data_IF_987956867679
#
_entry.id   IF_987956867679
#
_cell.length_a   1.000
_cell.length_b   1.000
_cell.length_c   1.000
_cell.angle_alpha   90.00
_cell.angle_beta   90.00
_cell.angle_gamma   90.00
#
_symmetry.space_group_name_H-M   'P 1'
#
loop_
_entity.id
_entity.type
_entity.pdbx_description
1 polymer ?
#
# COMPACT_ATOMS: atom_id res chain seq x y z
N UNK A 1 -1.28 -14.25 5.85
CA UNK A 1 -1.56 -13.83 7.47
C UNK A 1 -0.39 -15.31 8.17
N UNK A 2 0.72 -15.52 7.50
CA UNK A 2 1.43 -16.35 8.68
C UNK A 2 1.88 -15.97 9.80
N UNK A 3 2.40 -14.84 10.17
CA UNK A 3 2.58 -13.70 11.38
C UNK A 3 4.15 -14.43 11.87
N UNK A 4 4.94 -14.42 10.89
CA UNK A 4 6.06 -14.59 10.97
C UNK A 4 7.52 -12.99 10.50
N UNK A 5 7.84 -12.46 11.35
CA UNK A 5 9.14 -11.82 11.16
C UNK A 5 10.73 -12.16 12.08
N UNK A 6 11.26 -11.50 11.66
CA UNK A 6 12.66 -11.84 12.40
C UNK A 6 13.67 -10.36 12.41
N UNK A 7 14.82 -10.52 13.49
CA UNK A 7 15.57 -9.19 13.53
C UNK A 7 16.80 -9.97 13.72
N UNK A 8 17.67 -9.02 12.39
CA UNK A 8 19.25 -9.33 12.59
C UNK A 8 19.61 -7.93 13.25
N UNK A 9 20.61 -8.29 14.52
CA UNK A 9 20.50 -7.54 15.70
C UNK A 9 22.26 -7.85 16.09
N UNK A 10 22.81 -6.88 16.64
CA UNK A 10 24.04 -7.25 17.70
C UNK A 10 23.81 -7.95 19.14
N UNK A 11 24.40 -8.97 19.27
CA UNK A 11 23.85 -9.88 20.75
C UNK A 11 23.32 -9.48 21.03
N UNK A 12 23.77 -8.06 22.17
CA UNK A 12 23.19 -7.40 23.24
C UNK A 12 21.93 -7.40 23.16
N UNK A 13 21.63 -6.66 22.00
CA UNK A 13 20.20 -6.24 21.39
C UNK A 13 19.18 -7.45 21.15
N UNK A 14 19.76 -8.37 20.35
CA UNK A 14 19.27 -9.35 20.40
C UNK A 14 18.44 -10.45 21.41
N UNK A 15 19.05 -10.47 22.54
CA UNK A 15 18.98 -11.28 23.52
C UNK A 15 18.42 -10.34 24.76
N UNK A 16 18.25 -9.10 24.52
CA UNK A 16 16.82 -8.35 24.90
C UNK A 16 15.42 -8.31 24.70
N UNK A 17 15.81 -8.68 23.53
CA UNK A 17 14.78 -8.62 22.52
C UNK A 17 14.26 -9.83 22.60
N UNK A 18 14.92 -10.87 23.13
CA UNK A 18 14.08 -12.46 23.43
C UNK A 18 13.98 -12.14 24.64
N UNK A 19 14.16 -11.49 25.88
CA UNK A 19 14.01 -11.52 26.87
C UNK A 19 12.45 -11.00 27.14
N UNK A 20 12.48 -9.78 25.97
CA UNK A 20 11.42 -8.86 26.14
C UNK A 20 10.21 -9.84 25.82
N UNK A 21 10.54 -10.43 24.17
CA UNK A 21 9.17 -11.45 23.65
C UNK A 21 9.01 -12.46 24.57
N UNK A 22 9.80 -13.06 25.46
CA UNK A 22 9.45 -14.65 26.48
C UNK A 22 8.50 -13.55 27.43
N UNK A 23 8.00 -12.95 27.48
CA UNK A 23 7.45 -12.36 28.76
C UNK A 23 6.11 -11.34 27.81
N UNK A 24 5.88 -11.39 26.67
CA UNK A 24 5.39 -10.85 26.14
C UNK A 24 4.04 -11.66 24.91
N UNK A 25 4.82 -12.13 24.56
CA UNK A 25 3.96 -13.35 23.30
C UNK A 25 4.38 -14.72 23.53
N UNK A 26 5.89 -14.89 24.32
CA UNK A 26 6.26 -16.49 23.94
C UNK A 26 6.85 -16.37 22.52
N UNK A 27 6.37 -18.12 22.35
CA UNK A 27 7.23 -18.33 20.79
C UNK A 27 6.48 -18.07 19.88
N UNK A 28 6.91 -17.86 18.64
CA UNK A 28 5.80 -17.74 16.98
C UNK A 28 5.26 -18.95 16.88
N UNK A 29 3.81 -19.09 16.26
CA UNK A 29 3.56 -20.76 15.52
C UNK A 29 4.78 -21.12 14.88
N UNK A 30 4.52 -22.60 15.68
CA UNK A 30 5.71 -23.40 15.19
C UNK A 30 5.52 -24.55 14.01
N UNK A 31 4.54 -23.99 13.61
CA UNK A 31 3.96 -24.50 12.20
C UNK A 31 4.42 -23.22 10.77
N UNK A 32 4.31 -22.15 11.59
CA UNK A 32 4.84 -20.94 10.19
C UNK A 32 6.31 -21.04 10.56
N UNK A 33 7.06 -21.21 11.75
CA UNK A 33 8.11 -21.88 11.71
C UNK A 33 9.32 -22.41 10.84
N UNK A 34 8.35 -23.82 10.91
CA UNK A 34 8.87 -24.66 9.84
C UNK A 34 8.43 -24.16 8.00
N UNK A 35 7.00 -23.66 7.73
CA UNK A 35 7.12 -23.17 6.41
C UNK A 35 8.32 -22.15 6.35
N UNK A 36 8.33 -21.07 7.26
CA UNK A 36 9.58 -19.91 6.83
C UNK A 36 10.67 -20.65 6.62
N UNK A 37 11.61 -21.83 7.07
CA UNK A 37 12.65 -22.82 6.88
C UNK A 37 12.96 -22.69 5.51
N UNK A 38 11.37 -23.57 4.78
CA UNK A 38 11.20 -24.14 3.37
C UNK A 38 11.70 -22.42 2.94
N UNK A 39 10.71 -21.73 3.24
CA UNK A 39 10.96 -20.43 2.20
C UNK A 39 12.24 -20.03 2.09
N UNK A 40 12.65 -19.25 3.50
CA UNK A 40 14.48 -19.38 4.09
C UNK A 40 15.40 -20.10 2.54
N UNK A 41 15.39 -21.40 2.64
CA UNK A 41 16.53 -21.73 1.85
C UNK A 41 15.82 -21.73 0.08
N UNK A 42 14.93 -20.91 -0.53
CA UNK A 42 14.75 -21.05 -1.41
C UNK A 42 15.53 -19.38 -2.15
N UNK A 43 16.32 -20.05 -3.28
CA UNK A 43 16.91 -18.90 -4.37
C UNK A 43 16.33 -17.70 -4.83
N UNK A 44 16.31 -16.49 -4.24
CA UNK A 44 15.35 -15.74 -4.86
C UNK A 44 15.38 -14.82 -6.59
N UNK A 45 16.63 -15.69 -7.02
CA UNK A 45 17.59 -15.12 -8.03
C UNK A 45 17.04 -16.33 -9.05
N UNK A 46 16.29 -17.31 -8.63
CA UNK A 46 16.20 -18.47 -9.63
C UNK A 46 14.82 -19.16 -9.09
N UNK A 47 14.07 -18.81 -7.95
CA UNK A 47 12.60 -19.41 -7.87
C UNK A 47 11.52 -18.86 -8.95
N UNK A 48 11.12 -19.40 -9.42
CA UNK A 48 9.97 -18.70 -10.51
C UNK A 48 9.26 -18.65 -10.13
N UNK A 49 8.07 -18.76 -8.50
CA UNK A 49 7.56 -17.87 -7.52
C UNK A 49 7.55 -16.96 -7.54
N UNK A 50 8.62 -16.40 -6.94
CA UNK A 50 9.41 -15.06 -6.48
C UNK A 50 9.48 -14.42 -7.73
N UNK A 51 10.36 -14.66 -8.89
CA UNK A 51 9.77 -13.80 -10.14
C UNK A 51 9.11 -13.66 -11.05
N UNK A 52 8.16 -14.35 -10.88
CA UNK A 52 6.34 -14.01 -11.43
C UNK A 52 5.91 -13.33 -10.66
N UNK A 53 5.69 -13.22 -9.56
CA UNK A 53 5.12 -12.42 -8.35
C UNK A 53 5.72 -10.98 -8.91
N UNK A 54 7.65 -10.74 -8.64
CA UNK A 54 7.93 -9.66 -9.00
C UNK A 54 7.52 -9.03 -10.36
N UNK A 55 7.74 -9.94 -11.39
CA UNK A 55 7.17 -9.68 -12.73
C UNK A 55 5.57 -9.02 -12.94
N UNK A 56 4.95 -9.42 -11.99
CA UNK A 56 3.37 -9.20 -12.35
C UNK A 56 3.43 -8.04 -11.43
N UNK A 57 4.04 -7.95 -10.31
CA UNK A 57 3.94 -6.62 -9.63
C UNK A 57 4.29 -5.38 -10.07
N UNK A 58 5.45 -5.75 -10.84
CA UNK A 58 6.02 -4.61 -11.64
C UNK A 58 5.55 -4.48 -13.04
N UNK A 59 4.18 -5.26 -13.80
CA UNK A 59 3.23 -5.01 -14.88
C UNK A 59 2.48 -3.94 -13.94
N UNK A 60 1.58 -4.46 -13.00
CA UNK A 60 0.90 -3.79 -12.30
C UNK A 60 0.60 -2.44 -11.94
N UNK A 61 2.43 -1.95 -11.24
CA UNK A 61 2.71 -0.66 -11.17
C UNK A 61 3.05 0.48 -12.11
N UNK A 62 3.34 -0.32 -13.32
CA UNK A 62 4.07 0.56 -14.45
C UNK A 62 2.28 0.91 -15.00
N UNK A 63 1.21 0.03 -15.21
CA UNK A 63 0.11 -0.08 -15.72
C UNK A 63 -0.53 1.22 -14.76
N UNK A 64 -0.53 0.93 -13.42
CA UNK A 64 -1.56 2.02 -12.74
C UNK A 64 -0.48 3.35 -12.32
N UNK A 65 0.73 3.44 -12.63
CA UNK A 65 1.42 4.72 -12.69
C UNK A 65 1.02 5.32 -14.12
N UNK A 66 0.80 4.94 -15.22
CA UNK A 66 0.53 4.84 -16.50
C UNK A 66 -0.96 5.65 -16.13
N UNK A 67 -2.11 5.07 -15.89
CA UNK A 67 -3.66 5.58 -15.51
C UNK A 67 -3.18 6.88 -14.35
N UNK A 68 -2.94 6.78 -13.09
CA UNK A 68 -3.27 7.76 -12.54
C UNK A 68 -2.38 9.20 -12.97
N UNK A 69 -1.69 8.98 -13.71
CA UNK A 69 -0.89 10.53 -14.83
C UNK A 69 -1.68 11.00 -15.03
N UNK A 70 -2.91 10.35 -15.67
CA UNK A 70 -4.27 10.92 -16.65
C UNK A 70 -4.79 11.16 -16.00
N UNK A 71 -4.90 11.77 -14.17
CA UNK A 71 -5.97 12.32 -13.96
C UNK A 71 -5.19 13.64 -13.60
N UNK A 72 -5.97 14.28 -14.00
CA UNK A 72 -5.77 16.00 -13.87
C UNK A 72 -5.32 16.39 -12.13
N UNK A 73 -4.04 16.96 -11.75
CA UNK A 73 -4.18 17.20 -10.30
C UNK A 73 -3.21 16.63 -9.78
N UNK A 74 -3.59 15.38 -9.66
CA UNK A 74 -2.45 14.28 -9.34
C UNK A 74 -0.68 14.38 -9.25
N UNK A 75 -0.23 14.27 -8.58
CA UNK A 75 1.25 14.27 -8.69
C UNK A 75 1.41 12.69 -8.14
N UNK A 76 2.15 12.14 -8.92
CA UNK A 76 2.60 10.80 -8.95
C UNK A 76 3.65 10.33 -9.41
N UNK A 77 4.63 9.30 -8.53
CA UNK A 77 6.29 9.04 -8.15
C UNK A 77 5.78 7.46 -8.69
N UNK A 78 6.52 7.24 -9.91
CA UNK A 78 6.96 6.12 -9.80
C UNK A 78 7.76 5.15 -9.60
N UNK A 79 7.10 4.38 -8.21
CA UNK A 79 8.15 3.54 -6.91
C UNK A 79 8.76 2.57 -7.02
N UNK A 80 9.39 2.57 -6.51
CA UNK A 80 10.97 1.52 -6.98
C UNK A 80 10.61 0.50 -6.41
N UNK A 81 10.11 0.36 -5.20
CA UNK A 81 9.65 -1.09 -4.60
C UNK A 81 8.04 -1.47 -3.84
N UNK A 82 8.38 -2.12 -2.91
CA UNK A 82 6.58 -2.63 -2.48
C UNK A 82 5.64 -2.27 -3.57
N UNK A 83 4.37 -2.58 -2.80
CA UNK A 83 3.37 -2.31 -3.46
C UNK A 83 2.19 -1.42 -3.57
N UNK A 84 2.61 -0.34 -3.34
CA UNK A 84 1.74 1.30 -3.43
C UNK A 84 2.36 2.28 -3.81
N UNK A 85 1.26 2.79 -4.30
CA UNK A 85 1.75 4.45 -4.42
C UNK A 85 1.46 5.38 -3.37
N UNK A 86 2.04 6.51 -3.39
CA UNK A 86 1.94 7.35 -2.43
C UNK A 86 1.41 9.29 -3.30
N UNK A 87 0.40 8.83 -4.39
CA UNK A 87 -0.24 10.30 -4.72
C UNK A 87 0.27 11.69 -3.44
N UNK A 88 0.72 12.68 -4.64
CA UNK A 88 0.24 14.06 -3.77
C UNK A 88 -1.05 14.23 -4.32
N UNK A 89 -2.28 14.82 -3.75
CA UNK A 89 -3.88 14.79 -3.97
C UNK A 89 -4.33 16.68 -3.48
N UNK A 90 -3.36 17.53 -2.45
CA UNK A 90 -3.77 18.85 -2.01
C UNK A 90 -4.47 19.29 -2.51
N UNK A 91 -4.08 18.97 -4.33
CA UNK A 91 -4.78 20.10 -5.02
C UNK A 91 -6.25 20.09 -5.47
N UNK A 92 -6.70 18.79 -4.15
CA UNK A 92 -8.30 18.84 -4.73
C UNK A 92 -8.58 19.32 -3.36
N UNK A 93 -7.90 20.33 -2.34
CA UNK A 93 -8.19 20.07 -1.10
C UNK A 93 -9.11 21.55 -1.34
N UNK A 94 -9.96 22.36 -0.72
CA UNK A 94 -10.58 23.38 -0.91
C UNK A 94 -12.19 22.65 -1.98
N UNK A 95 -12.07 21.73 -2.75
CA UNK A 95 -12.84 22.02 -3.54
C UNK A 95 -14.24 20.85 -2.58
N UNK A 96 -15.21 21.23 -3.20
CA UNK A 96 -16.47 20.18 -2.78
C UNK A 96 -17.26 19.75 -4.03
N UNK A 97 -17.53 18.53 -3.25
CA UNK A 97 -19.15 18.07 -4.02
C UNK A 97 -20.59 18.24 -3.02
N UNK A 98 -21.51 18.32 -3.67
CA UNK A 98 -22.47 18.57 -2.85
C UNK A 98 -22.14 19.67 -1.49
N UNK A 99 -22.31 19.40 -0.33
CA UNK A 99 -22.38 19.68 0.84
C UNK A 99 -21.11 19.16 1.42
N UNK A 100 -20.62 18.24 0.74
CA UNK A 100 -19.10 17.97 0.87
C UNK A 100 -17.86 18.17 0.99
N UNK A 101 -17.44 19.16 1.48
CA UNK A 101 -15.86 19.95 1.77
C UNK A 101 -14.76 19.02 1.60
N UNK A 102 -13.93 18.96 0.82
CA UNK A 102 -12.73 17.95 1.01
C UNK A 102 -11.41 19.32 1.41
N UNK A 103 -10.90 18.84 2.41
CA UNK A 103 -9.92 19.73 3.51
C UNK A 103 -8.76 18.78 3.58
N UNK A 104 -8.66 18.21 4.04
CA UNK A 104 -7.91 17.15 4.07
C UNK A 104 -7.23 15.78 3.65
N UNK A 105 -6.71 15.03 3.88
CA UNK A 105 -6.58 13.49 2.86
C UNK A 105 -7.81 12.43 3.81
N UNK A 106 -8.21 12.81 5.23
CA UNK A 106 -9.29 11.91 5.88
C UNK A 106 -10.66 12.20 4.78
N UNK A 107 -10.88 13.31 4.38
CA UNK A 107 -11.81 14.06 3.69
C UNK A 107 -12.00 13.19 2.06
N UNK A 108 -10.64 13.44 1.75
CA UNK A 108 -10.79 13.02 0.07
C UNK A 108 -10.57 11.77 -0.01
N UNK A 109 -10.37 10.87 1.29
CA UNK A 109 -10.29 9.61 1.49
C UNK A 109 -12.03 8.74 1.12
N UNK A 110 -12.33 9.28 2.83
CA UNK A 110 -13.97 8.97 2.79
C UNK A 110 -14.80 9.21 1.17
N UNK A 111 -14.50 10.49 0.41
CA UNK A 111 -15.58 11.38 -0.50
C UNK A 111 -15.10 9.81 -1.70
N UNK A 112 -13.94 9.64 -1.92
CA UNK A 112 -13.90 8.37 -2.43
C UNK A 112 -14.20 6.74 -2.43
N UNK A 113 -14.47 6.64 -1.04
CA UNK A 113 -14.87 5.34 -0.05
C UNK A 113 -16.84 5.53 -0.72
N UNK A 114 -17.41 6.72 -0.12
CA UNK A 114 -18.88 7.19 -0.03
C UNK A 114 -19.08 7.10 -2.14
N UNK A 115 -18.38 7.43 -2.98
CA UNK A 115 -18.99 8.20 -3.88
C UNK A 115 -18.20 7.28 -5.22
N UNK A 116 -17.28 7.06 -5.04
CA UNK A 116 -16.12 5.97 -6.55
C UNK A 116 -16.31 4.42 -5.66
N UNK A 117 -16.71 3.87 -4.76
CA UNK A 117 -16.50 2.98 -3.91
C UNK A 117 -14.81 2.50 -3.71
N UNK A 118 -14.71 3.24 -3.80
CA UNK A 118 -12.70 2.99 -3.71
C UNK A 118 -12.07 3.11 -2.43
N UNK A 119 -11.94 2.49 -1.62
CA UNK A 119 -11.32 2.09 -0.14
C UNK A 119 -9.53 2.30 -0.30
N UNK A 120 -9.08 3.29 -0.05
CA UNK A 120 -7.61 4.04 -0.17
C UNK A 120 -7.42 4.48 1.74
N UNK A 121 -6.35 4.79 2.09
CA UNK A 121 -5.72 5.39 3.20
C UNK A 121 -5.22 6.48 3.51
N UNK A 122 -6.20 7.38 4.02
CA UNK A 122 -5.78 9.12 4.67
C UNK A 122 -3.93 9.12 4.77
N UNK A 123 -3.50 9.85 3.96
CA UNK A 123 -1.79 10.25 4.46
C UNK A 123 -1.34 10.73 5.78
N UNK A 124 -2.68 11.34 5.97
CA UNK A 124 -2.11 11.68 7.50
C UNK A 124 -1.55 10.34 8.95
N UNK A 125 -2.47 9.51 8.24
CA UNK A 125 -1.72 8.46 9.00
C UNK A 125 -0.46 8.08 8.80
N UNK A 126 0.43 8.38 7.80
CA UNK A 126 1.94 8.40 7.35
C UNK A 126 2.76 9.16 7.73
N UNK A 127 1.97 10.60 8.46
CA UNK A 127 2.41 11.44 8.63
C UNK A 127 2.52 12.75 7.85
N UNK A 128 2.34 12.57 6.04
CA UNK A 128 1.71 13.15 5.60
C UNK A 128 0.21 13.70 4.75
N UNK A 129 -0.17 14.76 5.47
CA UNK A 129 -1.57 15.06 4.67
C UNK A 129 -1.88 15.41 3.36
N UNK A 130 -0.89 15.55 2.65
CA UNK A 130 -0.97 15.88 1.35
C UNK A 130 -1.06 14.53 0.26
N UNK A 131 -0.96 13.46 1.02
CA UNK A 131 -1.17 12.33 -0.08
C UNK A 131 -2.07 11.39 0.42
N UNK A 132 -2.68 10.47 -0.12
CA UNK A 132 -3.36 9.45 0.02
C UNK A 132 -2.54 7.80 -0.27
N UNK A 133 -2.53 6.50 0.18
CA UNK A 133 -2.31 5.40 0.22
C UNK A 133 -2.78 4.75 -1.34
N UNK A 134 -2.35 4.36 -1.90
CA UNK A 134 -3.34 3.05 -2.63
C UNK A 134 -2.54 1.76 -3.37
N UNK A 135 -2.95 0.51 -2.60
CA UNK A 135 -2.60 -0.45 -3.01
C UNK A 135 -2.82 -0.99 -4.21
N UNK A 136 -1.65 -1.68 -4.52
CA UNK A 136 -1.54 -2.34 -6.59
C UNK A 136 -1.82 -3.77 -6.19
N UNK A 137 -1.55 -4.50 -4.88
CA UNK A 137 -1.57 -5.98 -4.84
C UNK A 137 -3.31 -6.68 -5.05
N UNK A 138 -3.88 -6.38 -6.42
CA UNK A 138 -4.51 -6.54 -6.22
C UNK A 138 -4.61 -7.00 -8.37
N UNK A 139 -6.26 -7.77 -8.31
CA UNK A 139 -5.88 -7.83 -10.39
C UNK A 139 -5.92 -6.73 -10.71
N UNK A 140 -5.60 -7.06 -12.04
CA UNK A 140 -5.52 -5.79 -12.95
C UNK A 140 -6.91 -4.82 -13.26
N UNK A 141 -7.97 -6.08 -13.61
CA UNK A 141 -9.14 -5.06 -13.84
C UNK A 141 -10.30 -4.56 -12.53
N UNK A 142 -9.40 -4.58 -11.43
CA UNK A 142 -9.73 -4.49 -9.81
C UNK A 142 -8.79 -2.76 -10.21
N UNK A 143 -7.57 -3.03 -10.44
CA UNK A 143 -7.21 -1.76 -10.70
C UNK A 143 -7.28 -0.90 -11.52
N UNK A 144 -7.70 -0.89 -12.72
CA UNK A 144 -7.97 -0.04 -13.96
C UNK A 144 -9.42 0.58 -13.48
N UNK A 145 -10.57 -0.63 -12.97
CA UNK A 145 -12.06 0.26 -12.09
C UNK A 145 -11.73 1.03 -11.62
N UNK A 146 -10.71 0.69 -10.05
CA UNK A 146 -10.30 1.79 -9.41
C UNK A 146 -9.98 3.26 -9.61
N UNK A 147 -8.89 3.10 -10.71
CA UNK A 147 -8.38 4.35 -11.11
C UNK A 147 -9.20 4.91 -11.82
N UNK A 148 -10.40 4.62 -12.93
CA UNK A 148 -11.30 5.10 -14.04
C UNK A 148 -12.23 5.47 -12.90
N UNK A 149 -12.81 5.34 -11.69
CA UNK A 149 -14.16 6.06 -10.83
C UNK A 149 -13.07 6.54 -10.16
N UNK A 150 -11.74 6.85 -8.85
CA UNK A 150 -11.23 7.68 -8.76
C UNK A 150 -11.06 9.06 -9.88
N UNK A 151 -10.98 8.49 -11.09
CA UNK A 151 -10.81 9.67 -11.92
C UNK A 151 -11.93 10.62 -12.22
N UNK A 152 -13.44 9.92 -12.77
CA UNK A 152 -14.74 10.15 -12.03
C UNK A 152 -14.97 10.94 -10.87
N UNK A 153 -14.97 10.58 -9.85
CA UNK A 153 -15.36 11.25 -9.00
C UNK A 153 -14.79 12.35 -8.67
N UNK A 154 -13.05 12.82 -8.85
CA UNK A 154 -12.35 13.77 -8.46
C UNK A 154 -12.56 14.97 -9.69
N UNK A 155 -13.27 14.65 -11.13
CA UNK A 155 -13.80 15.44 -11.83
C UNK A 155 -15.40 15.86 -11.54
N UNK A 156 -15.65 15.64 -10.63
CA UNK A 156 -17.58 15.91 -10.20
C UNK A 156 -16.89 17.05 -8.90
N UNK A 157 -15.72 17.50 -8.22
CA UNK A 157 -15.45 18.21 -7.43
C UNK A 157 -15.36 19.54 -8.32
N UNK A 158 -15.92 20.54 -7.49
CA UNK A 158 -15.66 21.83 -7.86
C UNK A 158 -14.81 23.20 -6.79
#
# INVERSE_FOLDING_TARGET
GWRIGFIGAALPIAKACDKLQGQVTSATCSIAQRATITAMEMDPTTSKDIISMREKFRERRDMMFELLKEIPDIKVILPQGAFYFFPDVSAYYGRAYKDYKINNSTDLTLYLLYEANVACVQGIAFGDDNCIRLSYATSNEVLIEAVRRIKEALSKLK
#
